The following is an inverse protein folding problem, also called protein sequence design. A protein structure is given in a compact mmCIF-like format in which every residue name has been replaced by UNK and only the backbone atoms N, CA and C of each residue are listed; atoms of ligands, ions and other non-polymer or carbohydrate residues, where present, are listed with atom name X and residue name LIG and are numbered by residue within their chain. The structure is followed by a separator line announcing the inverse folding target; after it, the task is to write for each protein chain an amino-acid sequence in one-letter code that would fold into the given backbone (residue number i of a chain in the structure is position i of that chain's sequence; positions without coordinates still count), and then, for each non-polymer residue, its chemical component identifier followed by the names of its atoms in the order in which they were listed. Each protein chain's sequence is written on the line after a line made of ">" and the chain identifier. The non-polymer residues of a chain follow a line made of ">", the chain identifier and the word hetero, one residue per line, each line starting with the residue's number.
data_IF_783830341298
#
_entry.id   IF_783830341298
#
_cell.length_a   1.000
_cell.length_b   1.000
_cell.length_c   1.000
_cell.angle_alpha   90.00
_cell.angle_beta   90.00
_cell.angle_gamma   90.00
#
_symmetry.space_group_name_H-M   'P 1'
#
loop_
_entity.id
_entity.type
_entity.pdbx_description
1 polymer ?
#
# COMPACT_ATOMS: atom_id res chain seq x y z
N UNK A 1 15.30 -9.95 -30.25
CA UNK A 1 15.94 -9.02 -29.34
C UNK A 1 14.96 -7.94 -27.93
N UNK A 2 14.29 -7.07 -29.06
CA UNK A 2 13.40 -6.45 -28.17
C UNK A 2 12.64 -6.68 -28.32
N UNK A 3 11.59 -7.86 -28.27
CA UNK A 3 10.52 -8.54 -27.30
C UNK A 3 10.94 -9.27 -26.20
N UNK A 4 12.37 -9.82 -26.28
CA UNK A 4 12.58 -10.76 -25.10
C UNK A 4 12.76 -9.56 -23.99
N UNK A 5 13.69 -8.21 -24.83
CA UNK A 5 13.76 -7.52 -23.49
C UNK A 5 12.79 -6.75 -22.70
N UNK A 6 11.91 -6.70 -23.40
CA UNK A 6 10.38 -6.27 -23.26
C UNK A 6 10.00 -6.93 -22.04
N UNK A 7 9.72 -8.35 -22.30
CA UNK A 7 8.94 -9.42 -21.86
C UNK A 7 9.85 -9.14 -20.22
N UNK A 8 10.97 -9.96 -20.34
CA UNK A 8 11.54 -9.59 -18.90
C UNK A 8 11.56 -8.27 -18.14
N UNK A 9 11.55 -7.58 -18.87
CA UNK A 9 11.31 -5.99 -17.94
C UNK A 9 9.89 -6.42 -17.41
N UNK A 10 9.25 -6.38 -18.13
CA UNK A 10 7.49 -6.81 -17.63
C UNK A 10 7.17 -7.85 -16.65
N UNK A 11 8.34 -8.97 -16.49
CA UNK A 11 8.40 -10.16 -15.53
C UNK A 11 8.67 -9.23 -14.49
N UNK A 12 10.00 -8.61 -14.75
CA UNK A 12 10.41 -7.71 -13.64
C UNK A 12 9.48 -7.13 -12.10
N UNK A 13 8.89 -6.10 -13.49
CA UNK A 13 8.07 -5.06 -12.80
C UNK A 13 6.65 -6.18 -11.97
N UNK A 14 6.28 -6.98 -12.56
CA UNK A 14 5.20 -7.99 -11.80
C UNK A 14 5.96 -8.72 -11.18
N UNK A 15 7.09 -8.99 -11.02
CA UNK A 15 7.68 -10.00 -9.46
C UNK A 15 7.65 -8.57 -8.48
N UNK A 16 8.41 -7.46 -8.58
CA UNK A 16 8.47 -6.37 -7.87
C UNK A 16 7.20 -6.34 -7.43
N UNK A 17 5.94 -5.93 -8.03
CA UNK A 17 4.92 -5.80 -7.89
C UNK A 17 4.02 -6.47 -6.63
N UNK A 18 4.22 -7.86 -7.26
CA UNK A 18 3.55 -8.61 -6.16
C UNK A 18 4.36 -9.08 -5.29
N UNK A 19 6.04 -8.40 -4.84
CA UNK A 19 6.89 -8.83 -3.31
C UNK A 19 6.14 -7.80 -2.42
N UNK A 20 6.02 -6.28 -3.30
CA UNK A 20 5.45 -5.83 -2.34
C UNK A 20 4.37 -5.56 -2.02
N UNK A 21 3.26 -6.19 -2.74
CA UNK A 21 1.76 -6.59 -2.25
C UNK A 21 1.99 -7.82 -1.07
N UNK A 22 2.75 -8.37 -1.28
CA UNK A 22 2.91 -9.60 -0.16
C UNK A 22 3.41 -9.05 1.00
N UNK A 23 3.87 -8.00 1.32
CA UNK A 23 4.66 -7.35 2.16
C UNK A 23 3.81 -5.81 2.41
N UNK A 24 2.54 -5.57 1.88
CA UNK A 24 1.72 -4.80 2.09
C UNK A 24 0.92 -5.48 2.95
N UNK A 25 0.59 -6.77 2.37
CA UNK A 25 -0.48 -8.06 3.15
C UNK A 25 -0.01 -8.02 4.38
N UNK A 26 1.52 -8.56 4.61
CA UNK A 26 1.83 -8.69 5.81
C UNK A 26 1.91 -7.71 6.85
N UNK A 27 2.69 -6.65 6.59
CA UNK A 27 2.10 -4.86 7.24
C UNK A 27 0.53 -4.73 7.54
N UNK A 28 -0.07 -5.09 7.37
CA UNK A 28 -1.65 -5.01 7.04
C UNK A 28 -2.08 -6.03 8.50
N UNK A 29 -1.69 -7.29 8.08
CA UNK A 29 -2.31 -8.71 9.31
C UNK A 29 -1.34 -8.09 10.57
N UNK A 30 0.02 -7.42 10.62
CA UNK A 30 0.52 -7.41 11.69
C UNK A 30 -0.18 -5.63 12.46
N UNK A 31 -0.51 -5.41 11.68
CA UNK A 31 -1.76 -3.68 12.23
C UNK A 31 -2.75 -4.32 12.73
N UNK A 32 -3.11 -5.56 12.29
CA UNK A 32 -4.54 -5.91 12.40
C UNK A 32 -5.08 -6.91 13.49
N UNK A 33 -3.43 -7.75 13.87
CA UNK A 33 -3.35 -8.25 15.30
C UNK A 33 -3.09 -7.13 16.47
N UNK A 34 -1.99 -6.27 16.08
CA UNK A 34 -1.78 -5.20 17.19
C UNK A 34 -3.26 -4.74 17.82
N UNK A 35 -4.02 -4.38 16.42
CA UNK A 35 -5.47 -3.35 17.03
C UNK A 35 -6.26 -4.47 18.10
N UNK A 36 -6.33 -5.85 17.50
CA UNK A 36 -7.13 -6.47 17.71
C UNK A 36 -6.90 -6.88 19.53
N UNK A 37 -5.47 -7.10 19.65
CA UNK A 37 -4.82 -7.34 21.02
C UNK A 37 -5.33 -5.84 21.99
N UNK A 38 -5.44 -4.51 21.03
CA UNK A 38 -5.58 -3.60 21.72
C UNK A 38 -6.90 -3.37 22.31
N UNK A 39 -7.51 -3.39 21.57
CA UNK A 39 -9.39 -2.90 21.40
C UNK A 39 -10.13 -4.40 20.76
N UNK A 40 -10.47 -5.23 22.21
CA UNK A 40 -10.90 -6.53 21.74
C UNK A 40 -12.89 -5.92 21.15
N UNK A 41 -13.09 -5.19 21.70
CA UNK A 41 -14.46 -4.70 21.54
C UNK A 41 -14.61 -3.79 20.36
N UNK A 42 -13.45 -2.90 19.69
CA UNK A 42 -13.30 -2.20 19.14
C UNK A 42 -13.32 -2.56 17.47
N UNK A 43 -12.96 -4.10 17.39
CA UNK A 43 -12.59 -4.45 16.39
C UNK A 43 -13.34 -4.79 14.63
N UNK A 44 -14.48 -4.70 14.82
CA UNK A 44 -15.02 -4.45 13.44
C UNK A 44 -15.85 -3.11 13.17
N UNK A 45 -16.30 -2.52 14.32
CA UNK A 45 -16.90 -1.18 14.01
C UNK A 45 -15.39 -0.04 13.28
N UNK A 46 -14.63 -0.47 13.93
CA UNK A 46 -13.59 0.35 13.42
C UNK A 46 -12.59 0.11 12.00
N UNK A 47 -12.87 -1.00 11.30
CA UNK A 47 -12.42 -1.24 10.23
C UNK A 47 -13.75 -1.35 9.45
N UNK A 48 -14.69 -1.81 9.24
CA UNK A 48 -15.94 -1.54 8.82
C UNK A 48 -16.64 -0.22 9.23
N UNK A 49 -16.92 0.75 9.51
CA UNK A 49 -17.87 1.89 10.03
C UNK A 49 -18.88 2.22 9.41
N UNK A 50 -19.90 1.92 10.12
CA UNK A 50 -21.37 2.61 9.76
C UNK A 50 -21.16 4.04 9.71
N UNK A 51 -21.67 4.86 8.59
CA UNK A 51 -21.34 6.31 8.88
C UNK A 51 -22.60 7.01 8.49
N UNK A 52 -23.50 7.31 9.79
CA UNK A 52 -24.61 7.85 9.85
C UNK A 52 -24.38 9.49 9.58
N UNK A 53 -23.31 9.86 9.64
CA UNK A 53 -23.50 11.58 9.50
C UNK A 53 -21.58 11.97 9.37
N UNK A 54 -21.59 12.95 9.21
CA UNK A 54 -20.27 13.48 8.82
C UNK A 54 -19.40 13.76 10.31
N UNK A 55 -20.60 13.74 11.21
CA UNK A 55 -19.34 13.74 12.90
C UNK A 55 -19.06 12.29 12.99
N UNK A 56 -19.55 11.50 12.60
CA UNK A 56 -18.82 9.68 12.41
C UNK A 56 -17.89 9.22 11.85
N UNK A 57 -18.06 10.30 10.33
CA UNK A 57 -16.12 10.39 10.07
C UNK A 57 -15.47 11.01 10.22
N UNK A 58 -15.72 11.98 11.13
CA UNK A 58 -14.41 12.74 12.10
C UNK A 58 -13.89 11.95 13.10
N UNK A 59 -14.90 11.43 14.00
CA UNK A 59 -14.94 10.27 15.09
C UNK A 59 -14.15 9.18 14.72
N UNK A 60 -14.35 8.43 13.69
CA UNK A 60 -13.81 7.44 12.87
C UNK A 60 -12.11 8.17 12.28
N UNK A 61 -11.96 9.35 11.82
CA UNK A 61 -10.60 9.56 11.28
C UNK A 61 -9.99 10.18 12.97
N UNK A 62 -10.68 10.71 13.74
CA UNK A 62 -9.63 10.85 15.03
C UNK A 62 -9.55 9.58 15.68
N UNK A 63 -9.95 8.84 15.95
CA UNK A 63 -9.61 7.14 16.24
C UNK A 63 -8.41 6.36 15.47
N UNK A 64 -8.48 6.68 14.32
CA UNK A 64 -7.33 6.63 14.27
C UNK A 64 -6.23 7.18 13.67
N UNK A 65 -6.30 8.36 13.67
CA UNK A 65 -4.96 9.55 14.28
C UNK A 65 -4.41 9.07 16.12
N UNK A 66 -4.70 8.77 16.47
CA UNK A 66 -4.81 8.31 17.99
C UNK A 66 -4.11 7.19 18.02
N UNK A 67 -4.41 6.01 17.24
CA UNK A 67 -3.79 5.02 17.43
C UNK A 67 -2.42 4.90 16.36
N UNK A 68 -2.41 5.97 15.31
CA UNK A 68 -1.31 5.97 14.43
C UNK A 68 -0.11 6.77 15.28
N UNK A 69 -1.01 7.40 15.74
CA UNK A 69 0.25 8.54 16.69
C UNK A 69 0.60 8.28 18.46
N UNK A 70 -0.03 6.93 18.64
CA UNK A 70 0.69 5.89 19.56
C UNK A 70 2.02 5.99 19.71
N UNK A 71 2.93 6.77 20.53
CA UNK A 71 4.25 6.16 21.29
C UNK A 71 4.57 4.69 21.35
N UNK A 72 4.00 3.51 20.95
CA UNK A 72 4.42 1.91 20.85
C UNK A 72 5.25 2.16 20.05
N UNK A 73 6.12 1.04 20.34
CA UNK A 73 7.40 0.67 19.65
C UNK A 73 7.11 -0.02 18.84
N UNK A 74 5.77 -0.96 18.83
CA UNK A 74 5.24 -2.11 18.08
C UNK A 74 4.50 -1.61 17.04
N UNK A 75 3.75 -0.15 17.13
CA UNK A 75 3.01 0.46 16.09
C UNK A 75 4.09 1.31 15.36
N UNK A 76 4.80 1.75 15.99
CA UNK A 76 6.02 2.50 14.95
C UNK A 76 6.85 1.63 14.15
N UNK A 77 7.37 0.16 14.00
CA UNK A 77 7.61 -0.27 13.29
C UNK A 77 6.43 -0.88 12.35
N UNK A 78 5.26 -1.20 12.64
CA UNK A 78 4.36 -0.88 11.18
C UNK A 78 4.46 0.58 10.39
N UNK A 79 4.38 1.33 10.80
CA UNK A 79 4.21 2.74 10.21
C UNK A 79 5.59 2.85 9.82
N UNK A 80 6.65 2.23 10.20
CA UNK A 80 7.80 2.56 9.00
C UNK A 80 8.01 1.78 7.92
N UNK A 81 6.92 0.50 8.83
CA UNK A 81 7.17 -0.51 7.25
C UNK A 81 6.07 -0.10 6.13
N UNK A 82 4.57 0.22 6.69
CA UNK A 82 3.88 0.94 5.83
C UNK A 82 4.25 1.44 4.90
N UNK A 83 5.41 3.06 5.54
CA UNK A 83 5.89 4.16 4.96
C UNK A 83 6.57 2.98 3.83
N UNK A 84 7.50 2.05 4.09
CA UNK A 84 8.52 1.39 2.85
C UNK A 84 7.48 0.62 1.77
N UNK A 85 6.39 0.09 2.40
CA UNK A 85 5.68 -0.53 1.02
C UNK A 85 4.65 0.73 0.26
N UNK A 86 4.35 1.77 1.26
CA UNK A 86 4.22 3.03 0.38
C UNK A 86 4.75 3.69 -0.74
N UNK A 87 6.36 4.23 -0.74
CA UNK A 87 7.44 4.58 -0.81
C UNK A 87 7.49 3.60 -2.61
N UNK A 88 7.74 2.18 -2.21
CA UNK A 88 7.88 1.20 -2.94
C UNK A 88 7.42 0.90 -3.72
N UNK A 89 5.63 1.08 -3.74
CA UNK A 89 4.31 1.42 -4.85
C UNK A 89 4.50 2.51 -5.21
N UNK A 90 4.47 3.65 -4.80
CA UNK A 90 4.99 4.79 -5.50
C UNK A 90 5.55 4.91 -6.95
N UNK A 91 7.04 4.51 -6.64
CA UNK A 91 7.95 4.46 -6.95
C UNK A 91 7.91 3.52 -8.39
N UNK A 92 7.56 2.29 -7.89
CA UNK A 92 6.89 0.64 -9.10
C UNK A 92 5.87 1.55 -9.98
N UNK A 93 4.72 2.49 -9.29
CA UNK A 93 3.85 3.11 -10.20
C UNK A 93 4.21 3.97 -11.16
N UNK A 94 5.59 5.04 -10.89
CA UNK A 94 5.97 6.24 -11.75
C UNK A 94 6.81 5.73 -12.45
N UNK A 95 7.42 4.80 -12.15
CA UNK A 95 8.55 3.71 -13.07
C UNK A 95 7.76 2.99 -13.88
N UNK A 96 6.33 2.29 -13.99
CA UNK A 96 5.62 1.31 -14.42
C UNK A 96 4.80 2.90 -15.48
N UNK A 97 4.50 3.78 -15.00
CA UNK A 97 3.94 4.88 -15.89
C UNK A 97 4.98 5.40 -17.22
N UNK A 98 6.22 5.64 -16.56
CA UNK A 98 7.28 6.29 -17.61
C UNK A 98 7.90 5.48 -18.83
N UNK A 99 7.68 4.00 -18.34
CA UNK A 99 7.93 3.00 -19.67
C UNK A 99 7.06 2.63 -20.50
N UNK A 100 5.37 2.71 -19.91
CA UNK A 100 4.60 3.05 -20.79
C UNK A 100 4.55 4.11 -21.72
N UNK A 101 5.01 5.53 -21.32
CA UNK A 101 5.14 6.58 -22.18
C UNK A 101 6.24 6.04 -23.15
N UNK A 102 7.36 5.70 -22.88
CA UNK A 102 8.47 5.50 -23.45
C UNK A 102 8.33 4.63 -24.79
N UNK A 103 7.32 3.35 -24.16
CA UNK A 103 6.83 2.39 -25.36
C UNK A 103 5.89 3.27 -26.24
N UNK A 104 4.78 4.20 -25.81
CA UNK A 104 3.80 4.28 -26.59
C UNK A 104 4.76 5.72 -27.79
N UNK A 105 5.67 6.50 -27.47
CA UNK A 105 6.36 6.96 -27.67
C UNK A 105 7.37 6.32 -28.72
N UNK A 106 7.71 5.35 -28.59
CA UNK A 106 8.95 4.23 -29.68
C UNK A 106 7.92 3.59 -30.97
N UNK A 107 6.87 2.95 -30.26
CA UNK A 107 5.43 2.61 -31.25
C UNK A 107 5.31 2.71 -32.31
N UNK A 108 5.21 3.78 -32.25
CA UNK A 108 4.69 4.74 -33.65
C UNK A 108 6.12 4.24 -35.12
N UNK A 109 7.48 4.35 -34.35
CA UNK A 109 8.47 4.20 -35.06
C UNK A 109 9.17 2.44 -35.42
N UNK A 110 8.22 1.89 -34.44
CA UNK A 110 8.47 0.28 -34.77
C UNK A 110 7.55 0.17 -35.92
N UNK A 111 6.70 0.70 -36.48
CA UNK A 111 5.62 -0.09 -37.94
C UNK A 111 6.23 0.35 -39.08
#
# INVERSE_FOLDING_TARGET
>A
MVDTIIRVTVMAVLTLALLNALHGTSVLVRLARQLARRAPHGGLIFWLPAFGSMRDVRIWIARWRGVLDSRDPALMAVRVDARTVIRRHVHLTILAHTWAVALAAVAPNLV
#
